data_IF_410277227072
#
_entry.id   IF_410277227072
#
_cell.length_a   1.000
_cell.length_b   1.000
_cell.length_c   1.000
_cell.angle_alpha   90.00
_cell.angle_beta   90.00
_cell.angle_gamma   90.00
#
_symmetry.space_group_name_H-M   'P 1'
#
loop_
_entity.id
_entity.type
_entity.pdbx_description
1 polymer ?
#
# COMPACT_ATOMS: atom_id res chain seq x y z
N UNK A 1 -32.18 -17.50 -61.62
CA UNK A 1 -30.57 -17.95 -61.84
C UNK A 1 -30.66 -16.08 -62.28
N UNK A 2 -31.11 -16.31 -63.25
CA UNK A 2 -30.90 -14.26 -63.65
C UNK A 2 -31.64 -13.36 -62.78
N UNK A 3 -32.84 -13.42 -61.95
CA UNK A 3 -33.15 -12.88 -61.21
C UNK A 3 -32.24 -12.76 -59.59
N UNK A 4 -31.60 -13.75 -59.47
CA UNK A 4 -30.82 -14.05 -58.13
C UNK A 4 -29.59 -13.20 -58.49
N UNK A 5 -28.75 -13.57 -59.80
CA UNK A 5 -27.45 -12.98 -59.85
C UNK A 5 -27.84 -11.47 -60.00
N UNK A 6 -29.12 -10.93 -60.46
CA UNK A 6 -29.05 -9.54 -60.69
C UNK A 6 -29.32 -8.73 -59.09
N UNK A 7 -29.91 -9.30 -57.88
CA UNK A 7 -29.76 -9.04 -56.71
C UNK A 7 -28.54 -9.13 -55.65
N UNK A 8 -27.27 -9.76 -56.50
CA UNK A 8 -26.31 -9.88 -56.01
C UNK A 8 -24.89 -9.28 -56.87
N UNK A 9 -25.34 -8.52 -57.66
CA UNK A 9 -24.71 -7.18 -58.37
C UNK A 9 -24.19 -6.52 -57.55
N UNK A 10 -24.93 -5.51 -56.82
CA UNK A 10 -24.63 -4.86 -55.95
C UNK A 10 -23.67 -4.64 -54.88
N UNK A 11 -23.85 -5.98 -54.23
CA UNK A 11 -23.03 -6.45 -53.21
C UNK A 11 -21.42 -7.40 -53.88
N UNK A 12 -21.21 -7.62 -55.24
CA UNK A 12 -20.59 -8.01 -56.12
C UNK A 12 -19.56 -6.98 -55.88
N UNK A 13 -20.24 -5.37 -56.29
CA UNK A 13 -19.74 -4.17 -56.46
C UNK A 13 -18.73 -4.03 -54.72
N UNK A 14 -19.58 -3.89 -53.90
CA UNK A 14 -18.90 -3.84 -52.79
C UNK A 14 -18.05 -4.61 -52.13
N UNK A 15 -18.58 -5.69 -52.74
CA UNK A 15 -17.15 -6.69 -52.51
C UNK A 15 -17.50 -7.91 -50.74
N UNK A 16 -18.89 -7.69 -50.64
CA UNK A 16 -19.53 -8.29 -49.82
C UNK A 16 -19.49 -9.57 -49.67
N UNK A 17 -20.14 -10.49 -50.97
CA UNK A 17 -20.22 -11.76 -51.23
C UNK A 17 -19.29 -12.81 -50.92
N UNK A 18 -20.04 -13.92 -50.48
CA UNK A 18 -19.22 -15.12 -50.58
C UNK A 18 -18.78 -15.68 -51.85
N UNK A 19 -17.68 -16.41 -51.40
CA UNK A 19 -16.85 -17.28 -52.43
C UNK A 19 -17.80 -17.81 -53.82
N UNK A 20 -19.10 -18.26 -53.29
CA UNK A 20 -19.64 -19.31 -53.81
C UNK A 20 -20.73 -18.25 -54.89
N UNK A 21 -21.52 -17.58 -54.26
CA UNK A 21 -21.82 -16.25 -54.93
C UNK A 21 -21.27 -15.38 -55.72
N UNK A 22 -19.82 -15.15 -55.70
CA UNK A 22 -19.14 -14.17 -56.30
C UNK A 22 -18.63 -14.97 -57.69
N UNK A 23 -18.64 -16.16 -57.37
CA UNK A 23 -17.99 -17.15 -58.47
C UNK A 23 -19.22 -17.12 -59.59
N UNK A 24 -20.96 -17.40 -58.88
CA UNK A 24 -21.87 -17.25 -59.60
C UNK A 24 -22.03 -15.96 -60.34
N UNK A 25 -22.18 -14.89 -59.43
CA UNK A 25 -22.20 -13.55 -60.36
C UNK A 25 -21.15 -13.66 -61.91
N UNK A 26 -19.92 -13.75 -61.44
CA UNK A 26 -19.05 -13.93 -62.49
C UNK A 26 -19.34 -14.53 -63.75
N UNK A 27 -19.80 -15.77 -64.09
CA UNK A 27 -19.88 -17.06 -64.72
C UNK A 27 -21.18 -16.51 -64.95
N UNK A 28 -21.64 -15.94 -64.30
CA UNK A 28 -23.30 -15.92 -65.09
C UNK A 28 -22.85 -14.42 -66.24
N UNK A 29 -22.33 -12.94 -65.59
CA UNK A 29 -21.64 -12.19 -66.21
C UNK A 29 -21.13 -12.18 -67.41
N UNK A 30 -20.39 -13.48 -67.43
CA UNK A 30 -19.91 -14.23 -68.95
C UNK A 30 -20.88 -14.18 -69.94
N UNK A 31 -22.54 -14.93 -69.76
CA UNK A 31 -22.58 -15.29 -70.90
C UNK A 31 -24.39 -14.20 -70.93
N UNK A 32 -24.54 -13.43 -69.68
CA UNK A 32 -25.50 -12.52 -69.86
C UNK A 32 -25.26 -11.43 -70.17
N UNK A 33 -25.77 -10.62 -71.07
CA UNK A 33 -25.08 -8.97 -71.82
C UNK A 33 -25.84 -8.03 -70.60
N UNK A 34 -27.22 -8.31 -70.32
CA UNK A 34 -27.59 -7.89 -69.69
C UNK A 34 -26.87 -7.39 -68.29
N UNK A 35 -26.48 -8.18 -67.39
CA UNK A 35 -25.96 -8.12 -65.86
C UNK A 35 -24.96 -7.54 -65.98
N UNK A 36 -24.09 -7.81 -67.06
CA UNK A 36 -22.48 -7.11 -67.20
C UNK A 36 -22.75 -5.90 -67.71
N UNK A 37 -23.59 -5.67 -68.18
CA UNK A 37 -24.45 -3.86 -68.57
C UNK A 37 -24.22 -3.47 -67.14
N UNK A 38 -25.29 -4.31 -66.12
CA UNK A 38 -25.51 -3.67 -65.09
C UNK A 38 -24.84 -3.47 -64.22
N UNK A 39 -23.64 -4.62 -63.71
CA UNK A 39 -22.51 -4.64 -63.04
C UNK A 39 -21.76 -3.11 -63.56
N UNK A 40 -21.36 -3.36 -65.23
CA UNK A 40 -20.50 -1.97 -65.34
C UNK A 40 -20.99 -0.80 -64.77
N UNK A 41 -22.38 -0.18 -65.42
CA UNK A 41 -22.85 0.60 -64.74
C UNK A 41 -22.89 0.70 -63.12
N UNK A 42 -22.84 -0.03 -62.39
CA UNK A 42 -22.53 0.15 -61.13
C UNK A 42 -20.96 0.18 -60.41
N UNK A 43 -20.02 -0.33 -61.25
CA UNK A 43 -18.96 0.31 -61.28
C UNK A 43 -18.54 1.70 -61.60
N UNK A 44 -18.90 1.94 -62.79
CA UNK A 44 -18.79 3.39 -62.99
C UNK A 44 -19.66 4.25 -62.01
N UNK A 45 -20.87 3.54 -61.48
CA UNK A 45 -21.33 5.14 -60.42
C UNK A 45 -20.49 4.66 -59.11
N UNK A 46 -19.85 3.66 -58.99
CA UNK A 46 -19.10 4.22 -57.79
C UNK A 46 -17.86 4.56 -57.81
N UNK A 47 -17.34 4.74 -59.30
CA UNK A 47 -16.04 5.64 -59.22
C UNK A 47 -16.27 6.65 -59.81
N UNK A 48 -17.42 7.60 -60.11
CA UNK A 48 -18.15 8.72 -60.35
C UNK A 48 -18.66 9.39 -58.30
N UNK A 49 -18.59 8.24 -58.05
CA UNK A 49 -19.07 8.61 -56.10
C UNK A 49 -17.64 9.05 -55.85
N UNK A 50 -16.68 7.55 -56.00
CA UNK A 50 -15.26 8.39 -55.26
C UNK A 50 -14.59 9.60 -55.57
N UNK A 51 -14.76 9.65 -56.95
CA UNK A 51 -14.59 10.98 -57.32
C UNK A 51 -14.79 12.31 -56.97
N UNK A 52 -15.89 12.58 -56.67
CA UNK A 52 -16.71 13.53 -56.24
C UNK A 52 -16.52 13.47 -54.61
N UNK A 53 -16.11 12.41 -53.95
CA UNK A 53 -16.40 12.42 -52.40
C UNK A 53 -14.56 13.15 -52.36
N UNK A 54 -13.35 12.47 -52.83
CA UNK A 54 -12.11 12.63 -53.26
C UNK A 54 -11.99 14.12 -53.22
N UNK A 55 -12.49 14.92 -53.89
CA UNK A 55 -12.24 16.45 -54.42
C UNK A 55 -12.61 16.74 -53.47
N UNK A 56 -14.24 16.58 -52.40
CA UNK A 56 -14.51 17.27 -50.96
C UNK A 56 -13.63 17.02 -49.86
N UNK A 57 -12.04 16.06 -50.22
CA UNK A 57 -11.35 16.12 -48.98
C UNK A 57 -11.44 17.20 -47.98
N UNK A 58 -12.05 17.11 -46.65
CA UNK A 58 -11.42 18.40 -45.60
C UNK A 58 -9.59 18.00 -45.18
N UNK A 59 -9.58 19.28 -44.93
CA UNK A 59 -7.95 19.37 -44.73
C UNK A 59 -7.51 17.90 -43.57
N UNK A 60 -6.97 17.10 -44.28
CA UNK A 60 -6.41 15.73 -43.88
C UNK A 60 -5.93 15.92 -42.46
N UNK A 61 -5.00 16.57 -42.34
CA UNK A 61 -4.25 17.11 -41.27
C UNK A 61 -5.36 17.26 -39.95
N UNK A 62 -6.15 18.12 -40.28
CA UNK A 62 -7.68 18.53 -38.85
C UNK A 62 -8.25 17.37 -38.48
N UNK A 63 -8.14 16.56 -39.51
CA UNK A 63 -8.61 15.36 -38.96
C UNK A 63 -8.23 14.38 -38.62
N UNK A 64 -6.68 13.81 -38.95
CA UNK A 64 -6.41 13.14 -38.25
C UNK A 64 -5.55 13.54 -37.16
N UNK A 65 -5.46 14.90 -36.55
CA UNK A 65 -4.98 15.29 -35.10
C UNK A 65 -6.28 15.22 -34.13
N UNK A 66 -7.50 15.43 -34.97
CA UNK A 66 -8.69 14.91 -33.98
C UNK A 66 -8.90 13.85 -33.69
N UNK A 67 -8.57 12.68 -34.60
CA UNK A 67 -8.75 11.18 -34.29
C UNK A 67 -7.46 10.63 -33.04
N UNK A 68 -6.63 10.89 -33.66
CA UNK A 68 -5.16 11.54 -32.62
C UNK A 68 -5.28 11.91 -31.13
N UNK A 69 -6.19 12.98 -31.31
CA UNK A 69 -6.22 13.28 -29.41
C UNK A 69 -7.08 12.48 -29.13
N UNK A 70 -8.63 11.88 -29.47
CA UNK A 70 -9.48 11.37 -29.16
C UNK A 70 -9.06 9.92 -28.78
N UNK A 71 -8.06 9.21 -29.21
CA UNK A 71 -7.31 8.38 -29.57
C UNK A 71 -6.61 8.09 -28.08
N UNK A 72 -5.65 9.10 -28.14
CA UNK A 72 -4.86 9.63 -26.77
C UNK A 72 -5.52 10.08 -25.47
N UNK A 73 -6.55 10.42 -25.95
CA UNK A 73 -7.53 11.20 -24.52
C UNK A 73 -7.94 9.79 -23.58
N UNK A 74 -8.62 8.47 -25.08
CA UNK A 74 -9.02 7.35 -24.67
C UNK A 74 -7.80 6.52 -23.34
N UNK A 75 -6.49 6.91 -24.09
CA UNK A 75 -5.56 5.93 -23.80
C UNK A 75 -4.88 6.55 -23.33
N UNK A 76 -5.07 7.45 -22.52
CA UNK A 76 -4.36 8.23 -21.37
C UNK A 76 -5.16 8.17 -20.01
N UNK A 77 -4.47 7.10 -19.54
CA UNK A 77 -5.27 6.48 -17.98
C UNK A 77 -4.70 7.77 -17.36
N UNK A 78 -6.07 8.56 -17.06
CA UNK A 78 -5.82 10.05 -16.57
C UNK A 78 -6.64 9.51 -15.03
N UNK A 79 -6.59 8.57 -14.39
CA UNK A 79 -6.49 8.18 -12.99
C UNK A 79 -4.75 7.39 -12.54
N UNK A 80 -3.53 7.52 -13.02
CA UNK A 80 -2.57 7.09 -12.23
C UNK A 80 -2.93 8.52 -11.46
N UNK A 81 -3.18 8.80 -10.20
CA UNK A 81 -3.20 9.55 -9.01
C UNK A 81 -1.85 9.08 -8.84
N UNK A 82 -0.81 10.24 -8.76
CA UNK A 82 0.85 10.11 -9.69
C UNK A 82 1.21 9.22 -9.33
N UNK A 83 1.66 8.39 -9.55
CA UNK A 83 2.26 6.75 -8.65
C UNK A 83 3.56 7.10 -7.57
N UNK A 84 4.24 8.12 -7.89
CA UNK A 84 5.11 9.11 -7.64
C UNK A 84 4.88 9.67 -5.92
N UNK A 85 3.29 9.53 -6.10
CA UNK A 85 2.57 9.98 -4.62
C UNK A 85 2.35 8.15 -3.67
N UNK A 86 2.12 7.41 -4.34
CA UNK A 86 1.71 5.68 -3.88
C UNK A 86 2.89 5.61 -3.42
N UNK A 87 4.57 5.57 -4.49
CA UNK A 87 5.58 5.10 -3.58
C UNK A 87 6.15 6.17 -2.70
N UNK A 88 5.90 7.24 -2.50
CA UNK A 88 6.08 8.40 -1.19
C UNK A 88 5.66 8.21 -0.38
N UNK A 89 4.02 7.78 -0.32
CA UNK A 89 3.04 7.56 0.97
C UNK A 89 3.05 6.20 1.09
N UNK A 90 3.35 5.68 0.67
CA UNK A 90 3.78 3.55 0.99
C UNK A 90 4.98 3.47 1.52
N UNK A 91 5.89 4.20 1.39
CA UNK A 91 7.06 4.25 2.04
C UNK A 91 6.97 4.57 3.55
N UNK A 92 6.25 6.03 3.62
CA UNK A 92 6.20 6.52 4.95
C UNK A 92 5.45 5.83 5.83
N UNK A 93 4.55 5.31 5.36
CA UNK A 93 3.60 4.36 6.47
C UNK A 93 4.21 2.86 6.34
N UNK A 94 5.11 2.39 6.02
CA UNK A 94 5.90 1.29 6.22
C UNK A 94 7.08 1.59 7.40
N UNK A 95 7.76 2.49 7.41
CA UNK A 95 8.82 3.34 8.35
C UNK A 95 8.13 3.35 9.59
N UNK A 96 6.80 4.01 9.51
CA UNK A 96 5.96 3.92 10.85
C UNK A 96 5.68 2.57 11.53
N UNK A 97 5.21 1.45 10.43
CA UNK A 97 4.36 0.52 10.73
C UNK A 97 5.85 -0.81 11.76
N UNK A 98 6.87 -0.28 10.82
CA UNK A 98 8.25 -0.65 11.29
C UNK A 98 8.84 -0.38 12.87
N UNK A 99 8.58 0.89 13.28
CA UNK A 99 9.31 2.17 14.39
C UNK A 99 8.22 1.27 15.16
N UNK A 100 7.14 1.36 15.14
CA UNK A 100 5.93 1.19 16.63
C UNK A 100 6.12 -0.68 16.27
N UNK A 101 6.67 -1.48 15.62
CA UNK A 101 6.73 -3.29 15.65
C UNK A 101 7.70 -3.19 16.86
N UNK A 102 8.85 -2.20 16.30
CA UNK A 102 10.45 -2.34 17.36
C UNK A 102 10.03 -1.69 18.94
N UNK A 103 9.05 -0.49 18.92
CA UNK A 103 8.55 0.07 20.13
C UNK A 103 7.73 -0.60 20.81
N UNK A 104 7.00 -1.42 20.53
CA UNK A 104 5.69 -2.00 21.56
C UNK A 104 6.97 -3.01 22.67
N UNK A 105 7.43 -3.58 22.16
CA UNK A 105 8.35 -4.60 23.32
C UNK A 105 8.89 -4.01 23.70
N UNK A 106 9.74 -3.04 23.31
CA UNK A 106 10.59 -2.18 24.51
C UNK A 106 9.87 -1.37 25.62
N UNK A 107 8.55 -0.92 25.62
CA UNK A 107 7.60 -0.39 26.23
C UNK A 107 6.81 -1.60 27.26
N UNK A 108 6.20 -2.38 26.35
CA UNK A 108 6.04 -3.29 27.18
C UNK A 108 7.16 -4.18 28.37
N UNK A 109 8.43 -4.26 28.05
CA UNK A 109 9.84 -4.69 29.08
C UNK A 109 10.05 -3.78 30.12
N UNK A 110 9.67 -2.32 29.76
CA UNK A 110 10.09 -1.08 30.86
C UNK A 110 9.03 -1.28 31.24
N UNK A 111 7.38 -1.36 31.19
CA UNK A 111 6.21 -1.63 32.08
C UNK A 111 6.41 -2.57 33.20
N UNK A 112 7.03 -4.13 33.06
CA UNK A 112 7.18 -5.25 33.19
C UNK A 112 8.21 -5.10 34.54
N UNK A 113 9.26 -4.66 33.99
CA UNK A 113 10.35 -4.16 34.83
C UNK A 113 10.28 -3.75 35.85
N UNK A 114 9.76 -2.54 35.87
CA UNK A 114 8.96 -1.74 36.79
C UNK A 114 8.16 -1.95 38.08
N UNK A 115 7.17 -2.84 37.53
CA UNK A 115 6.20 -3.42 38.33
C UNK A 115 6.87 -4.46 38.74
N UNK A 116 7.79 -4.87 38.61
CA UNK A 116 8.74 -6.12 39.32
C UNK A 116 9.34 -5.45 40.52
N UNK A 117 10.32 -4.47 39.90
CA UNK A 117 10.95 -3.41 40.80
C UNK A 117 10.22 -3.04 42.52
N UNK A 118 8.56 -2.69 42.09
CA UNK A 118 7.81 -2.03 43.33
C UNK A 118 7.39 -3.38 43.65
N UNK A 119 7.31 -4.91 43.43
CA UNK A 119 6.57 -6.05 44.15
C UNK A 119 7.80 -6.39 44.87
N UNK A 120 9.02 -6.48 44.39
CA UNK A 120 10.47 -6.55 44.90
C UNK A 120 10.35 -5.56 46.53
N UNK A 121 10.21 -4.48 45.58
CA UNK A 121 10.25 -3.44 46.96
C UNK A 121 9.38 -3.77 48.55
N UNK A 122 8.60 -4.12 47.85
CA UNK A 122 7.23 -4.26 48.53
C UNK A 122 6.86 -5.46 49.72
N UNK A 123 8.23 -6.46 49.25
CA UNK A 123 8.14 -8.03 49.75
C UNK A 123 9.35 -7.65 50.62
N UNK A 124 10.65 -6.72 50.80
CA UNK A 124 11.38 -6.36 50.94
C UNK A 124 11.31 -5.85 52.90
N UNK A 125 10.05 -4.62 52.09
CA UNK A 125 9.66 -4.22 53.08
C UNK A 125 8.65 -4.74 54.12
N UNK A 126 8.06 -5.83 53.65
CA UNK A 126 6.90 -6.48 54.43
C UNK A 126 7.75 -7.57 55.24
N UNK A 127 9.14 -8.05 54.81
CA UNK A 127 9.33 -9.26 55.01
C UNK A 127 10.54 -8.74 57.11
N UNK A 128 11.32 -7.00 56.39
CA UNK A 128 11.40 -6.57 57.11
C UNK A 128 10.47 -6.31 58.70
N UNK A 129 9.67 -5.66 58.50
CA UNK A 129 7.90 -5.49 58.93
C UNK A 129 7.91 -6.45 59.98
N UNK A 130 7.76 -7.83 59.35
CA UNK A 130 7.89 -9.07 60.46
C UNK A 130 8.71 -9.51 60.96
N UNK A 131 10.00 -9.19 60.92
CA UNK A 131 10.97 -9.47 61.61
C UNK A 131 11.14 -8.46 62.61
N UNK A 132 10.67 -7.22 61.91
CA UNK A 132 10.72 -6.16 63.37
C UNK A 132 9.73 -6.51 64.38
N UNK A 133 8.28 -7.05 64.02
CA UNK A 133 7.49 -7.41 64.91
C UNK A 133 7.82 -8.97 65.53
N UNK A 134 8.16 -9.22 64.90
CA UNK A 134 8.70 -10.97 65.73
C UNK A 134 9.13 -10.70 66.97
N UNK A 135 9.75 -9.70 67.25
CA UNK A 135 10.88 -9.58 68.12
C UNK A 135 10.46 -7.75 69.06
N UNK A 136 9.30 -8.01 69.46
CA UNK A 136 9.46 -7.14 70.48
C UNK A 136 9.99 -6.22 71.01
N UNK A 137 11.13 -7.39 71.68
CA UNK A 137 12.06 -6.59 72.54
C UNK A 137 13.21 -6.51 71.95
N UNK A 138 13.70 -6.72 70.90
CA UNK A 138 15.17 -7.23 70.13
C UNK A 138 16.08 -5.75 70.40
N UNK A 139 14.85 -4.74 70.21
CA UNK A 139 15.49 -3.70 69.58
C UNK A 139 15.87 -2.84 71.45
N UNK A 140 14.72 -3.09 72.28
CA UNK A 140 15.17 -2.97 73.49
C UNK A 140 15.99 -3.43 74.11
N UNK A 141 16.65 -4.58 74.09
CA UNK A 141 17.88 -5.19 74.52
C UNK A 141 18.69 -4.75 73.56
N UNK A 142 18.94 -4.66 72.58
CA UNK A 142 20.47 -3.45 71.80
C UNK A 142 20.10 -2.13 72.51
N UNK A 143 19.16 -1.71 72.69
CA UNK A 143 19.29 -0.14 73.82
C UNK A 143 19.93 -0.63 74.74
N UNK A 144 19.21 -0.91 76.05
CA UNK A 144 20.03 -1.78 77.42
C UNK A 144 20.97 -2.02 76.98
N UNK A 145 21.73 -2.53 76.28
CA UNK A 145 23.12 -3.62 75.71
C UNK A 145 24.27 -2.16 75.71
N UNK A 146 23.78 -1.21 74.18
CA UNK A 146 24.45 -0.56 73.75
C UNK A 146 24.90 1.55 75.34
N UNK A 147 24.14 1.05 75.74
CA UNK A 147 23.76 2.23 77.03
C UNK A 147 24.78 1.53 77.90
N UNK A 148 25.17 0.32 78.29
CA UNK A 148 25.75 -0.60 79.33
C UNK A 148 27.24 -0.48 78.75
N UNK A 149 27.62 -0.79 77.34
CA UNK A 149 28.57 -0.51 76.64
C UNK A 149 29.11 0.90 77.00
N UNK A 150 28.38 2.09 76.73
CA UNK A 150 28.81 3.49 76.77
C UNK A 150 29.38 3.76 78.18
N UNK A 151 28.68 3.06 79.30
CA UNK A 151 28.06 3.80 80.83
C UNK A 151 29.89 3.09 81.26
N UNK A 152 30.08 1.70 81.00
CA UNK A 152 31.08 1.10 81.01
C UNK A 152 33.05 1.82 80.25
N UNK A 153 32.63 2.43 79.18
CA UNK A 153 33.23 2.99 78.57
C UNK A 153 33.64 4.62 79.44
N UNK A 154 32.73 4.82 79.74
CA UNK A 154 33.15 5.95 80.49
C UNK A 154 33.74 5.88 81.73
N UNK A 155 33.07 5.04 82.36
CA UNK A 155 34.04 4.79 83.37
C UNK A 155 35.35 4.61 83.71
N UNK A 156 35.50 3.53 82.61
CA UNK A 156 37.17 3.25 81.83
C UNK A 156 37.94 4.20 81.75
N UNK A 157 36.98 5.51 80.89
CA UNK A 157 38.00 6.61 81.14
C UNK A 157 38.12 7.43 81.94
N UNK A 158 36.94 7.71 82.81
CA UNK A 158 36.92 8.69 84.08
C UNK A 158 38.09 7.59 84.83
N UNK A 159 37.76 6.50 85.12
CA UNK A 159 39.10 5.49 85.90
C UNK A 159 40.33 6.14 85.76
N UNK A 160 40.73 5.99 84.40
CA UNK A 160 42.47 6.48 83.86
C UNK A 160 42.51 7.38 83.94
N UNK A 161 41.69 8.54 84.14
CA UNK A 161 42.13 10.36 84.37
C UNK A 161 42.66 10.40 86.12
N UNK A 162 41.69 9.79 86.84
CA UNK A 162 41.72 9.30 88.38
C UNK A 162 43.15 9.27 88.66
N UNK A 163 43.45 8.02 88.12
CA UNK A 163 44.71 7.78 88.64
C UNK A 163 45.73 8.29 88.01
N UNK A 164 46.29 9.51 86.98
CA UNK A 164 47.41 10.13 86.76
C UNK A 164 47.34 11.60 87.45
N UNK A 165 46.59 12.07 88.04
CA UNK A 165 46.37 13.39 88.50
C UNK A 165 47.09 12.58 90.36
N UNK A 166 47.50 11.83 90.80
CA UNK A 166 47.89 11.20 92.13
C UNK A 166 49.45 11.37 91.87
N UNK A 167 49.85 11.32 90.93
CA UNK A 167 51.57 11.30 90.90
C UNK A 167 52.55 12.61 90.88
#
# INVERSE_FOLDING_TARGET
MHDEVKELLSAYVDEELNRDERTKVEEHSKTCNECRKELQELNELKELLFSVYHDAEPDEWRIEQAVFNQIQAESSPDRLLSWKWIFATGFSALVIISIVWIMLPVIYKSIHVGMTLTSISFSLVHSAFAVAGGLPNLLEVIFVLTLIILAASGWSVRRLLGTKTTG
#
